data_IF_431975201419
#
_entry.id   IF_431975201419
#
_cell.length_a   1.000
_cell.length_b   1.000
_cell.length_c   1.000
_cell.angle_alpha   90.00
_cell.angle_beta   90.00
_cell.angle_gamma   90.00
#
_symmetry.space_group_name_H-M   'P 1'
#
loop_
_entity.id
_entity.type
_entity.pdbx_description
1 polymer ?
#
# COMPACT_ATOMS: atom_id res chain seq x y z
N UNK A 1 7.73 4.52 8.33
CA UNK A 1 6.72 4.48 7.64
C UNK A 1 6.06 5.64 7.09
N UNK A 2 5.61 6.11 6.10
CA UNK A 2 5.49 7.14 5.42
C UNK A 2 3.72 6.87 5.06
N UNK A 3 3.02 8.27 5.18
CA UNK A 3 1.84 7.92 5.62
C UNK A 3 1.39 9.23 4.73
N UNK A 4 0.46 9.02 4.42
CA UNK A 4 -0.44 10.40 3.36
C UNK A 4 -1.69 10.38 3.78
N UNK A 5 -2.37 11.70 4.57
CA UNK A 5 -4.09 11.77 5.31
C UNK A 5 -4.49 12.79 3.98
N UNK A 6 -5.68 12.48 3.24
CA UNK A 6 -6.37 13.55 3.19
C UNK A 6 -7.30 14.43 3.92
N UNK A 7 -7.62 15.25 4.02
CA UNK A 7 -8.66 16.26 5.26
C UNK A 7 -9.80 16.92 4.41
N UNK A 8 -10.90 16.73 4.47
CA UNK A 8 -11.91 17.25 3.46
C UNK A 8 -12.69 17.95 5.02
N UNK A 9 -14.05 18.74 4.59
CA UNK A 9 -14.72 19.46 5.64
C UNK A 9 -15.14 18.88 7.09
N UNK A 10 -15.56 17.16 6.48
CA UNK A 10 -15.64 16.50 7.64
C UNK A 10 -14.41 15.59 8.61
N UNK A 11 -13.10 15.90 7.84
CA UNK A 11 -12.18 14.98 8.49
C UNK A 11 -11.34 15.61 9.85
N UNK A 12 -11.96 16.92 10.29
CA UNK A 12 -11.07 18.03 11.33
C UNK A 12 -11.05 16.76 12.52
N UNK A 13 -12.32 16.45 13.10
CA UNK A 13 -11.93 15.62 14.11
C UNK A 13 -11.16 14.22 13.89
N UNK A 14 -11.22 14.11 13.08
CA UNK A 14 -10.03 12.58 12.46
C UNK A 14 -8.88 13.33 12.56
N UNK A 15 -8.37 14.67 12.20
CA UNK A 15 -6.93 14.88 12.08
C UNK A 15 -6.44 15.18 14.15
N UNK A 16 -7.53 15.69 14.85
CA UNK A 16 -7.38 15.69 16.03
C UNK A 16 -7.18 14.56 16.61
N UNK A 17 -7.66 13.92 16.74
CA UNK A 17 -7.72 12.17 16.76
C UNK A 17 -6.17 11.52 16.76
N UNK A 18 -6.02 12.10 15.59
CA UNK A 18 -4.44 11.66 14.59
C UNK A 18 -3.71 12.23 15.35
N UNK A 19 -3.72 13.66 15.77
CA UNK A 19 -2.69 14.22 16.59
C UNK A 19 -2.59 13.86 17.86
N UNK A 20 -3.51 13.75 18.28
CA UNK A 20 -3.23 13.09 20.25
C UNK A 20 -2.12 11.70 20.25
N UNK A 21 -2.79 10.86 18.54
CA UNK A 21 -2.37 9.33 18.76
C UNK A 21 -0.60 9.75 18.46
N UNK A 22 -0.62 10.17 17.54
CA UNK A 22 0.69 11.09 17.33
C UNK A 22 1.73 11.33 18.12
N UNK A 23 1.39 12.53 18.90
CA UNK A 23 2.15 13.06 19.93
C UNK A 23 2.06 11.91 21.17
N UNK A 24 1.54 11.05 21.60
CA UNK A 24 1.33 10.28 22.67
C UNK A 24 1.91 8.87 22.20
N UNK A 25 2.48 8.45 21.04
CA UNK A 25 3.20 7.39 20.79
C UNK A 25 4.21 7.96 19.89
N UNK A 26 5.87 7.48 21.07
CA UNK A 26 6.83 8.06 20.83
C UNK A 26 7.19 7.41 19.52
N UNK A 27 6.96 6.24 18.92
CA UNK A 27 7.67 5.29 18.07
C UNK A 27 7.31 5.96 16.73
N UNK A 28 5.79 6.44 17.12
CA UNK A 28 4.93 7.04 15.56
C UNK A 28 6.21 8.74 14.94
N UNK A 29 5.85 8.97 16.12
CA UNK A 29 7.02 10.82 15.97
C UNK A 29 8.20 10.02 15.21
N UNK A 30 8.92 9.15 16.08
CA UNK A 30 10.17 8.58 15.78
C UNK A 30 10.36 8.13 14.09
N UNK A 31 9.09 7.22 13.72
CA UNK A 31 9.36 5.93 12.91
C UNK A 31 8.24 6.74 10.95
N UNK A 32 7.15 7.32 11.45
CA UNK A 32 6.09 7.93 10.49
C UNK A 32 6.51 9.31 10.18
N UNK A 33 6.74 9.13 8.94
CA UNK A 33 6.54 10.59 8.16
C UNK A 33 4.67 11.12 7.98
N UNK A 34 4.15 12.01 8.13
CA UNK A 34 3.10 11.99 8.22
C UNK A 34 2.77 13.48 7.22
N UNK A 35 2.28 13.01 6.19
CA UNK A 35 2.23 14.24 5.02
C UNK A 35 0.24 14.46 5.43
N UNK A 36 0.07 15.61 5.38
CA UNK A 36 -1.22 16.02 5.33
C UNK A 36 -1.80 17.26 3.34
N UNK A 37 -3.21 16.59 3.13
CA UNK A 37 -3.37 16.65 1.97
C UNK A 37 -4.94 17.41 2.43
N UNK A 38 -4.72 19.08 1.80
CA UNK A 38 -6.38 19.65 1.65
C UNK A 38 -6.51 20.26 0.65
N UNK A 39 -8.00 20.13 0.35
CA UNK A 39 -8.40 20.70 -0.94
C UNK A 39 -8.43 22.42 -0.96
N UNK A 40 -7.60 23.28 -1.48
CA UNK A 40 -7.69 24.53 -1.36
C UNK A 40 -8.91 25.59 -1.26
N UNK A 41 -9.93 24.49 -1.90
CA UNK A 41 -11.14 25.39 -2.15
C UNK A 41 -12.01 25.69 -0.66
N UNK A 42 -11.46 24.31 0.65
CA UNK A 42 -11.50 24.36 1.39
C UNK A 42 -10.79 25.36 2.39
N UNK A 43 -11.28 26.85 3.00
CA UNK A 43 -10.63 27.91 3.58
C UNK A 43 -9.91 26.66 4.82
N UNK A 44 -8.22 26.80 4.68
CA UNK A 44 -7.94 26.10 5.75
C UNK A 44 -7.88 26.74 7.23
N UNK A 45 -8.98 25.97 8.44
CA UNK A 45 -9.35 26.54 9.34
C UNK A 45 -8.20 26.33 10.52
N UNK A 46 -7.06 25.49 9.84
CA UNK A 46 -5.69 25.56 10.34
C UNK A 46 -5.31 26.95 10.96
N UNK A 47 -5.36 27.34 12.04
CA UNK A 47 -4.44 27.89 12.89
C UNK A 47 -3.00 27.86 12.13
N UNK A 48 -2.12 28.62 11.49
CA UNK A 48 -1.04 28.52 10.43
C UNK A 48 0.01 28.48 11.99
N UNK A 49 -0.30 27.89 12.80
CA UNK A 49 0.96 27.48 14.31
C UNK A 49 0.58 26.01 13.81
N UNK A 50 0.05 25.19 13.40
CA UNK A 50 -0.11 23.67 13.62
C UNK A 50 0.86 23.59 12.23
N UNK A 51 1.24 24.21 11.42
CA UNK A 51 2.70 23.65 10.24
C UNK A 51 3.56 23.98 11.50
N UNK A 52 3.90 22.75 12.34
CA UNK A 52 5.18 22.80 12.31
C UNK A 52 6.43 22.11 11.63
N UNK A 53 7.54 22.30 11.64
CA UNK A 53 8.84 21.24 10.85
C UNK A 53 8.76 20.18 10.37
N UNK A 54 8.26 19.71 11.47
CA UNK A 54 8.05 18.47 11.25
C UNK A 54 6.62 17.17 10.17
N UNK A 55 5.97 18.31 10.04
CA UNK A 55 4.43 17.70 8.90
C UNK A 55 5.08 18.47 7.57
N UNK A 56 4.89 17.95 6.57
CA UNK A 56 5.46 17.95 5.35
C UNK A 56 4.21 18.46 5.05
N UNK A 57 3.08 19.82 4.52
CA UNK A 57 2.31 20.39 4.29
C UNK A 57 2.55 20.27 2.57
N UNK A 58 2.29 19.26 1.76
CA UNK A 58 2.18 19.73 0.33
C UNK A 58 0.40 19.94 0.03
N UNK A 59 0.81 21.08 -0.68
CA UNK A 59 -0.45 21.68 -1.38
C UNK A 59 -0.45 21.25 -2.99
N UNK A 60 -1.13 20.26 -3.03
CA UNK A 60 -1.49 20.03 -4.35
C UNK A 60 -2.66 20.46 -5.09
N UNK A 61 -1.87 21.82 -6.04
CA UNK A 61 -2.77 22.63 -6.77
C UNK A 61 -3.08 21.46 -7.68
N UNK A 62 -3.41 20.78 -7.86
CA UNK A 62 -3.97 19.52 -9.07
C UNK A 62 -5.15 18.62 -8.26
N UNK A 63 -5.78 18.70 -7.61
CA UNK A 63 -6.96 17.84 -7.48
C UNK A 63 -7.77 18.55 -8.51
N UNK A 64 -7.74 17.55 -9.71
CA UNK A 64 -9.00 16.84 -10.94
C UNK A 64 -10.04 17.24 -10.14
N UNK A 65 -11.18 17.52 -10.91
CA UNK A 65 -12.40 17.48 -10.03
C UNK A 65 -12.94 15.64 -9.69
N UNK A 66 -11.78 15.01 -8.89
CA UNK A 66 -12.07 13.70 -8.15
C UNK A 66 -12.04 13.81 -6.67
N UNK A 67 -12.95 13.47 -6.48
CA UNK A 67 -13.90 13.38 -5.26
C UNK A 67 -12.55 12.92 -4.40
N UNK A 68 -11.76 11.70 -4.73
CA UNK A 68 -10.71 11.51 -3.41
C UNK A 68 -9.47 11.30 -4.57
N UNK A 69 -8.58 11.46 -4.77
CA UNK A 69 -7.22 11.45 -5.45
C UNK A 69 -6.32 10.42 -4.79
N UNK A 70 -6.54 9.07 -4.70
CA UNK A 70 -5.90 7.89 -4.08
C UNK A 70 -4.13 8.05 -4.82
N UNK A 71 -3.83 7.96 -5.74
CA UNK A 71 -2.34 7.98 -6.83
C UNK A 71 -1.64 9.16 -6.17
N UNK A 72 -2.29 10.45 -6.16
CA UNK A 72 -1.89 11.81 -5.11
C UNK A 72 -1.29 11.23 -4.02
N UNK A 73 -2.12 10.76 -2.90
CA UNK A 73 -2.12 10.53 -1.44
C UNK A 73 -0.60 9.17 -2.06
N UNK A 74 -0.64 8.50 -2.23
CA UNK A 74 0.38 7.44 -2.71
C UNK A 74 1.60 8.04 -3.42
N UNK A 75 1.70 8.57 -3.83
CA UNK A 75 2.85 10.00 -4.24
C UNK A 75 3.54 10.58 -3.46
N UNK A 76 2.53 11.45 -2.82
CA UNK A 76 2.99 12.17 -1.83
C UNK A 76 3.58 10.93 -0.35
N UNK A 77 2.96 9.89 -0.47
CA UNK A 77 3.90 9.39 1.13
C UNK A 77 4.84 8.54 0.31
N UNK A 78 5.20 8.01 -0.76
CA UNK A 78 6.21 7.39 -1.47
C UNK A 78 7.46 8.75 -1.35
N UNK A 79 6.86 10.01 -1.83
CA UNK A 79 7.59 11.25 -1.84
C UNK A 79 8.61 11.46 -0.42
N UNK A 80 7.82 11.49 0.52
CA UNK A 80 8.25 11.51 2.06
C UNK A 80 8.84 10.50 2.42
N UNK A 81 9.13 8.94 1.83
CA UNK A 81 9.64 7.97 2.64
C UNK A 81 11.00 8.32 2.70
N UNK A 82 11.78 8.21 3.51
CA UNK A 82 12.63 7.81 3.73
C UNK A 82 14.01 6.67 3.37
N UNK A 83 13.02 5.49 2.63
CA UNK A 83 14.02 4.36 2.75
C UNK A 83 13.87 4.32 0.99
N UNK A 84 14.71 3.62 0.02
CA UNK A 84 14.90 3.49 -1.18
C UNK A 84 13.68 2.48 -1.91
N UNK A 85 13.11 1.43 -0.87
CA UNK A 85 12.62 0.66 -1.37
C UNK A 85 11.14 0.90 -0.40
N UNK A 86 10.15 1.02 -1.15
CA UNK A 86 8.83 1.27 -1.02
C UNK A 86 7.79 0.02 -0.78
N UNK A 87 7.19 -0.64 -0.11
CA UNK A 87 5.73 -1.34 -0.16
C UNK A 87 4.59 -0.18 0.27
N UNK A 88 3.74 -0.37 -1.23
CA UNK A 88 2.61 0.89 -1.12
C UNK A 88 1.31 0.50 -1.28
N UNK A 89 0.93 0.60 0.83
CA UNK A 89 -0.46 -0.50 1.32
C UNK A 89 -1.72 0.39 1.60
N UNK A 90 -2.89 0.29 1.09
CA UNK A 90 -3.61 0.94 1.90
C UNK A 90 -3.97 0.89 3.13
N UNK A 91 -4.19 1.58 3.96
CA UNK A 91 -4.50 1.76 5.93
C UNK A 91 -5.12 0.33 6.13
N UNK A 92 -6.17 -0.30 5.26
CA UNK A 92 -6.82 -1.46 5.89
C UNK A 92 -6.03 -2.51 5.49
N UNK A 93 -4.55 -2.78 4.91
CA UNK A 93 -4.04 -4.15 4.63
C UNK A 93 -3.50 -4.23 5.58
N UNK A 94 -3.40 -5.64 6.39
CA UNK A 94 -2.61 -6.19 7.07
C UNK A 94 -1.61 -6.86 6.80
N UNK A 95 -0.39 -7.28 7.64
CA UNK A 95 1.10 -7.69 7.23
C UNK A 95 1.04 -9.24 7.34
N UNK A 96 1.63 -10.08 7.02
CA UNK A 96 2.03 -11.50 7.71
C UNK A 96 2.84 -10.95 8.77
N UNK A 97 2.84 -11.95 10.43
CA UNK A 97 3.79 -11.75 11.28
C UNK A 97 4.87 -11.95 10.79
N UNK A 98 5.91 -10.75 11.48
CA UNK A 98 7.62 -11.16 11.14
C UNK A 98 7.29 -10.22 9.58
N UNK A 99 6.48 -9.83 8.71
CA UNK A 99 6.74 -8.88 7.51
C UNK A 99 7.21 -8.16 7.50
N UNK A 100 8.07 -7.20 8.46
CA UNK A 100 9.13 -6.17 8.21
C UNK A 100 10.36 -6.91 8.31
N UNK A 101 10.68 -8.07 9.03
CA UNK A 101 11.88 -8.92 8.66
C UNK A 101 11.96 -9.55 7.32
N UNK A 102 10.69 -10.13 6.93
CA UNK A 102 10.40 -10.86 5.49
C UNK A 102 10.98 -10.17 4.42
N UNK A 103 10.19 -8.94 4.59
CA UNK A 103 10.38 -7.80 3.75
C UNK A 103 11.93 -7.33 3.41
N UNK A 104 12.51 -7.20 4.37
CA UNK A 104 14.03 -6.44 4.59
C UNK A 104 14.85 -7.57 3.86
N UNK A 105 14.49 -9.01 4.28
CA UNK A 105 15.17 -10.38 3.48
C UNK A 105 15.63 -9.97 2.24
N UNK A 106 14.37 -9.28 1.77
CA UNK A 106 14.54 -9.70 -0.12
C UNK A 106 14.55 -8.27 -0.68
N UNK A 107 14.75 -7.00 0.61
CA UNK A 107 14.35 -5.59 0.28
C UNK A 107 15.62 -5.20 -1.15
N UNK A 108 16.96 -5.59 -0.98
CA UNK A 108 18.12 -5.35 -1.95
C UNK A 108 17.72 -6.37 -3.61
N UNK A 109 16.73 -6.93 -3.78
CA UNK A 109 16.37 -7.75 -4.91
C UNK A 109 15.16 -6.86 -5.72
N UNK A 110 14.86 -5.68 -5.49
CA UNK A 110 14.18 -4.85 -6.11
C UNK A 110 15.15 -3.50 -6.38
N UNK A 111 15.36 -3.41 -7.33
CA UNK A 111 16.35 -2.88 -8.74
C UNK A 111 15.97 -1.68 -9.58
N UNK A 112 16.01 -0.72 -9.59
CA UNK A 112 15.59 0.00 -10.84
C UNK A 112 14.70 -0.56 -11.97
N UNK A 113 15.43 -1.99 -12.13
CA UNK A 113 14.70 -3.02 -13.54
C UNK A 113 13.81 -4.17 -13.29
N UNK A 114 13.65 -4.33 -12.02
CA UNK A 114 12.87 -5.20 -11.59
C UNK A 114 12.24 -5.02 -9.73
N UNK A 115 10.81 -5.19 -10.22
CA UNK A 115 10.04 -5.16 -8.78
C UNK A 115 9.52 -6.38 -7.98
N UNK A 116 8.77 -6.17 -7.10
CA UNK A 116 8.56 -7.89 -6.75
C UNK A 116 7.18 -7.53 -6.30
N UNK A 117 6.25 -8.47 -6.76
CA UNK A 117 4.41 -8.41 -6.86
C UNK A 117 4.52 -9.54 -5.04
N UNK A 118 4.00 -8.79 -3.98
CA UNK A 118 2.91 -9.63 -3.42
C UNK A 118 1.55 -9.69 -3.57
N UNK A 119 1.20 -11.54 -3.03
CA UNK A 119 0.35 -12.01 -3.21
C UNK A 119 -0.59 -11.01 -1.51
N UNK A 120 -1.54 -10.72 -1.85
CA UNK A 120 -2.68 -10.57 -1.03
C UNK A 120 -4.04 -11.55 -0.80
N UNK A 121 -4.16 -11.67 -0.39
CA UNK A 121 -5.53 -12.70 0.68
C UNK A 121 -6.63 -12.06 1.17
N UNK A 122 -7.66 -12.36 1.02
CA UNK A 122 -9.54 -12.10 2.22
C UNK A 122 -9.66 -12.91 2.62
N UNK A 123 -10.14 -13.07 3.82
CA UNK A 123 -10.63 -14.03 4.31
C UNK A 123 -12.06 -13.68 4.81
N UNK A 124 -12.94 -14.64 5.46
CA UNK A 124 -14.53 -14.20 5.72
C UNK A 124 -14.55 -13.52 7.36
N UNK A 125 -15.02 -12.85 7.71
CA UNK A 125 -15.01 -11.82 8.46
C UNK A 125 -15.30 -12.26 9.86
N UNK A 126 -15.84 -13.56 10.29
CA UNK A 126 -16.26 -14.03 11.32
C UNK A 126 -14.41 -15.19 11.59
N UNK A 127 -13.50 -15.16 10.62
CA UNK A 127 -12.25 -16.19 10.81
C UNK A 127 -11.21 -15.35 11.61
N UNK A 128 -10.56 -15.60 12.05
CA UNK A 128 -9.50 -14.90 12.30
C UNK A 128 -8.22 -14.74 11.28
N UNK A 129 -7.37 -14.01 11.47
CA UNK A 129 -6.41 -14.12 10.45
C UNK A 129 -5.30 -15.08 10.81
N UNK A 130 -5.22 -15.33 9.50
CA UNK A 130 -4.37 -16.44 9.40
C UNK A 130 -2.82 -16.24 9.75
N UNK A 131 -2.36 -16.51 11.22
CA UNK A 131 -1.16 -16.34 10.94
C UNK A 131 0.18 -17.24 10.76
N UNK A 132 -0.32 -18.50 9.74
CA UNK A 132 0.68 -19.04 9.27
C UNK A 132 0.17 -19.33 7.96
N UNK A 133 1.14 -19.81 7.15
CA UNK A 133 1.04 -20.43 5.70
C UNK A 133 0.09 -21.75 5.78
N UNK A 134 0.15 -22.55 6.36
CA UNK A 134 -0.61 -23.65 6.78
C UNK A 134 -1.89 -23.32 7.27
N UNK A 135 -2.56 -22.86 8.01
CA UNK A 135 -3.53 -22.19 7.97
C UNK A 135 -4.18 -21.22 7.23
N UNK A 136 -3.84 -20.17 6.36
CA UNK A 136 -3.82 -19.77 4.93
C UNK A 136 -3.89 -21.06 4.14
N UNK A 137 -3.60 -21.96 3.40
CA UNK A 137 -3.42 -23.28 2.68
C UNK A 137 -4.89 -23.89 3.10
N UNK A 138 -4.90 -24.20 4.76
CA UNK A 138 -6.70 -24.60 4.74
C UNK A 138 -7.74 -23.55 5.13
N UNK A 139 -7.54 -22.45 5.07
CA UNK A 139 -8.83 -21.52 4.85
C UNK A 139 -9.15 -21.51 3.26
N UNK A 140 -8.00 -21.30 2.31
CA UNK A 140 -8.35 -21.52 1.13
C UNK A 140 -8.87 -22.71 0.55
N UNK A 141 -8.70 -23.96 1.08
CA UNK A 141 -9.27 -25.16 0.47
C UNK A 141 -10.53 -25.31 1.28
N UNK A 142 -10.55 -24.55 2.75
CA UNK A 142 -12.44 -24.91 3.20
C UNK A 142 -13.30 -23.30 2.67
N UNK A 143 -12.59 -22.57 1.69
CA UNK A 143 -13.61 -21.30 1.23
C UNK A 143 -13.55 -20.52 2.03
N UNK A 144 -12.72 -20.41 2.98
CA UNK A 144 -12.78 -19.54 4.26
C UNK A 144 -11.86 -17.94 3.62
N UNK A 145 -10.81 -18.10 2.77
CA UNK A 145 -9.87 -16.95 2.19
C UNK A 145 -9.91 -17.23 1.25
N UNK A 146 -9.64 -16.57 0.30
CA UNK A 146 -9.64 -16.08 -1.08
C UNK A 146 -8.19 -15.34 -2.00
N UNK A 147 -7.72 -15.34 -2.55
CA UNK A 147 -6.93 -14.56 -3.26
C UNK A 147 -7.97 -12.93 -3.63
N UNK A 148 -6.83 -12.04 -3.19
CA UNK A 148 -7.80 -10.48 -2.94
C UNK A 148 -8.60 -9.99 -4.33
N UNK A 149 -9.89 -9.45 -4.16
CA UNK A 149 -10.70 -9.30 -5.21
C UNK A 149 -11.05 -10.67 -5.89
N UNK A 150 -11.27 -11.61 -5.29
CA UNK A 150 -11.64 -12.87 -6.07
C UNK A 150 -13.11 -12.82 -6.55
N UNK A 151 -14.08 -12.40 -6.06
CA UNK A 151 -15.08 -12.35 -6.52
C UNK A 151 -15.57 -10.95 -7.61
N UNK A 152 -14.88 -9.81 -7.40
CA UNK A 152 -15.05 -8.94 -8.28
C UNK A 152 -13.78 -8.82 -9.44
N UNK A 153 -12.31 -9.24 -9.04
CA UNK A 153 -11.62 -9.03 -10.27
C UNK A 153 -10.37 -10.02 -9.89
N UNK A 154 -10.86 -10.96 -9.76
CA UNK A 154 -9.64 -12.47 -9.65
C UNK A 154 -8.28 -12.45 -10.70
N UNK A 155 -8.88 -12.13 -11.81
CA UNK A 155 -7.94 -12.14 -12.85
C UNK A 155 -6.81 -10.98 -12.90
N UNK A 156 -7.11 -9.42 -12.06
CA UNK A 156 -6.62 -8.95 -12.21
C UNK A 156 -5.36 -8.73 -11.18
N UNK A 157 -5.58 -9.50 -9.85
CA UNK A 157 -5.33 -9.46 -8.82
C UNK A 157 -4.19 -10.96 -8.75
N UNK A 158 -4.71 -11.76 -9.76
CA UNK A 158 -4.09 -13.35 -9.94
C UNK A 158 -2.83 -13.28 -10.05
N UNK A 159 -1.96 -13.96 -9.13
CA UNK A 159 -0.54 -14.31 -9.26
C UNK A 159 -0.28 -15.77 -9.70
N UNK A 160 0.29 -16.29 -11.04
CA UNK A 160 0.54 -17.71 -11.64
C UNK A 160 1.14 -18.56 -10.42
N UNK A 161 0.35 -19.52 -10.53
CA UNK A 161 1.40 -20.88 -9.08
C UNK A 161 0.95 -20.66 -7.94
N UNK A 162 0.28 -20.42 -7.82
CA UNK A 162 -0.44 -19.99 -6.42
C UNK A 162 -0.36 -21.44 -5.01
N UNK A 163 -0.32 -22.23 -5.98
CA UNK A 163 -0.53 -23.99 -5.19
C UNK A 163 1.34 -24.70 -4.81
N UNK A 164 2.01 -24.24 -6.25
CA UNK A 164 3.26 -24.67 -5.76
C UNK A 164 4.05 -23.25 -4.61
N UNK A 165 3.30 -21.91 -4.79
CA UNK A 165 3.82 -20.99 -4.02
C UNK A 165 3.28 -21.41 -2.37
N UNK A 166 2.03 -21.76 -2.19
CA UNK A 166 1.68 -22.56 -1.06
C UNK A 166 2.50 -23.22 0.09
N UNK A 167 2.56 -24.47 -1.00
CA UNK A 167 3.51 -25.72 -0.67
C UNK A 167 4.69 -25.06 -0.43
N UNK A 168 5.69 -24.01 -0.78
CA UNK A 168 6.96 -23.91 -0.25
C UNK A 168 6.69 -23.33 0.52
N UNK A 169 5.71 -22.42 1.08
CA UNK A 169 5.69 -21.15 2.08
C UNK A 169 5.41 -22.04 3.14
N UNK A 170 4.41 -23.46 3.16
CA UNK A 170 4.09 -24.02 4.33
C UNK A 170 5.39 -24.59 5.00
N UNK A 171 6.27 -25.42 4.07
CA UNK A 171 7.88 -25.84 3.98
C UNK A 171 8.92 -24.76 4.16
N UNK A 172 8.84 -23.91 4.23
CA UNK A 172 9.84 -22.90 4.74
C UNK A 172 9.35 -21.42 5.72
N UNK A 173 8.99 -21.82 6.54
CA UNK A 173 8.34 -21.10 7.67
C UNK A 173 9.64 -20.39 8.04
N UNK A 174 9.37 -18.61 7.76
CA UNK A 174 10.55 -17.43 8.07
C UNK A 174 11.72 -17.40 6.54
N UNK A 175 11.51 -18.09 5.53
CA UNK A 175 12.02 -17.54 4.32
C UNK A 175 11.16 -17.34 3.46
N UNK A 176 11.72 -15.99 2.54
CA UNK A 176 10.76 -15.50 1.50
C UNK A 176 11.46 -16.22 0.05
N UNK A 177 10.61 -16.47 -0.20
CA UNK A 177 10.34 -17.21 -2.05
C UNK A 177 10.00 -16.49 -2.78
N UNK A 178 11.30 -15.63 -3.93
CA UNK A 178 10.80 -15.47 -4.90
C UNK A 178 10.81 -15.96 -6.03
N UNK A 179 9.98 -16.16 -7.20
CA UNK A 179 9.71 -16.84 -8.29
C UNK A 179 9.67 -15.52 -9.23
N UNK A 180 10.74 -16.08 -10.43
CA UNK A 180 10.04 -14.93 -11.81
C UNK A 180 8.62 -14.93 -12.62
N UNK A 181 7.62 -13.69 -12.31
CA UNK A 181 7.10 -14.28 -13.34
C UNK A 181 6.28 -13.54 -14.31
N UNK A 182 6.01 -13.58 -15.48
CA UNK A 182 5.74 -12.70 -16.97
C UNK A 182 3.96 -11.72 -16.22
N UNK A 183 4.57 -10.28 -16.38
CA UNK A 183 3.80 -9.54 -17.02
C UNK A 183 2.70 -9.99 -17.35
N UNK A 184 1.41 -9.79 -16.63
CA UNK A 184 -0.05 -10.34 -17.01
C UNK A 184 -1.23 -9.21 -17.68
N UNK A 185 -0.57 -8.34 -18.07
CA UNK A 185 -1.51 -7.37 -19.29
C UNK A 185 -1.88 -6.35 -18.47
N UNK A 186 -2.44 -4.91 -19.10
CA UNK A 186 -2.60 -3.69 -18.47
C UNK A 186 -3.72 -3.56 -17.57
N UNK A 187 -4.69 -5.07 -17.30
CA UNK A 187 -5.59 -4.86 -16.10
C UNK A 187 -4.72 -5.45 -14.85
N UNK A 188 -3.47 -6.03 -14.76
CA UNK A 188 -2.59 -6.76 -13.91
C UNK A 188 -2.45 -5.68 -12.58
N UNK A 189 -2.89 -5.98 -11.44
CA UNK A 189 -2.88 -5.09 -10.66
C UNK A 189 -1.94 -5.60 -8.80
N UNK A 190 -1.26 -6.59 -8.74
CA UNK A 190 -0.55 -7.05 -7.72
C UNK A 190 -0.24 -6.08 -7.03
N UNK A 191 -0.30 -6.10 -5.49
CA UNK A 191 0.60 -5.37 -4.86
C UNK A 191 1.95 -5.52 -4.89
N UNK A 192 2.62 -4.43 -5.40
CA UNK A 192 4.37 -3.87 -5.76
C UNK A 192 4.79 -3.20 -4.60
N UNK A 193 6.43 -4.09 -4.29
CA UNK A 193 7.52 -3.50 -4.19
C UNK A 193 8.12 -2.74 -4.78
N UNK A 194 8.41 -1.89 -4.51
CA UNK A 194 9.20 -0.25 -5.71
C UNK A 194 10.01 0.22 -4.87
N UNK A 195 11.19 0.45 -5.92
CA UNK A 195 12.61 1.32 -5.79
C UNK A 195 11.63 3.08 -6.08
N UNK A 196 12.69 3.89 -5.06
CA UNK A 196 12.20 5.18 -5.97
C UNK A 196 12.66 5.92 -6.75
N UNK A 197 13.80 5.04 -7.52
CA UNK A 197 13.87 5.57 -9.24
C UNK A 197 12.12 4.88 -10.03
N UNK A 198 11.49 4.26 -9.47
CA UNK A 198 10.58 3.70 -10.32
C UNK A 198 9.62 4.94 -10.16
N UNK A 199 8.65 5.20 -11.66
CA UNK A 199 8.13 5.75 -11.68
C UNK A 199 6.96 5.54 -10.81
N UNK A 200 5.97 7.56 -10.27
CA UNK A 200 4.75 7.58 -9.74
C UNK A 200 3.93 7.17 -9.85
N UNK A 201 2.63 6.58 -9.51
CA UNK A 201 1.36 6.55 -9.66
C UNK A 201 0.71 7.87 -11.01
N UNK A 202 0.05 7.80 -12.14
CA UNK A 202 -0.36 8.75 -12.24
C UNK A 202 -1.55 9.32 -12.18
N UNK A 203 -1.75 10.40 -11.52
CA UNK A 203 -2.81 11.07 -10.53
C UNK A 203 -3.87 11.69 -11.28
N UNK A 204 -4.00 10.86 -12.43
CA UNK A 204 -5.55 11.71 -13.20
C UNK A 204 -6.13 10.62 -13.56
N UNK A 205 -6.26 9.45 -12.80
CA UNK A 205 -7.46 8.49 -12.50
C UNK A 205 -8.13 8.73 -11.69
N UNK A 206 -9.63 8.40 -12.08
CA UNK A 206 -10.45 8.42 -10.79
C UNK A 206 -10.52 7.15 -9.59
N UNK A 207 -10.67 7.22 -8.39
CA UNK A 207 -10.35 6.02 -7.78
C UNK A 207 -11.99 4.97 -8.15
N UNK A 208 -11.09 3.86 -8.67
CA UNK A 208 -11.93 2.21 -8.70
C UNK A 208 -12.05 2.23 -10.58
N UNK A 209 -11.44 3.52 -11.16
CA UNK A 209 -11.35 2.82 -12.86
C UNK A 209 -10.06 2.06 -13.24
N UNK A 210 -8.81 2.53 -12.71
CA UNK A 210 -7.72 2.13 -12.91
C UNK A 210 -6.48 2.55 -12.01
N UNK A 211 -6.72 2.94 -11.01
CA UNK A 211 -5.93 3.49 -10.28
C UNK A 211 -4.49 3.24 -9.84
N UNK A 212 -4.61 1.89 -9.69
CA UNK A 212 -3.43 0.59 -8.95
C UNK A 212 -2.85 0.37 -10.43
N UNK A 213 -3.68 -0.16 -11.44
CA UNK A 213 -3.46 -0.45 -12.70
C UNK A 213 -2.52 -0.24 -13.45
N UNK A 214 -1.93 1.32 -13.51
CA UNK A 214 -1.42 2.56 -14.05
C UNK A 214 -0.25 1.89 -13.90
N UNK A 215 0.48 1.41 -12.27
CA UNK A 215 1.85 1.72 -12.15
C UNK A 215 2.17 0.58 -12.24
N UNK A 216 1.85 -0.61 -12.48
CA UNK A 216 1.90 -2.38 -13.47
C UNK A 216 2.23 -1.88 -14.45
N UNK A 217 1.32 -0.91 -15.06
CA UNK A 217 1.55 -1.08 -16.26
C UNK A 217 2.94 -0.15 -16.90
N UNK A 218 3.30 1.17 -16.31
CA UNK A 218 3.98 2.18 -16.57
C UNK A 218 5.57 1.57 -16.50
N UNK A 219 5.72 0.68 -15.06
CA UNK A 219 6.97 -0.27 -14.99
C UNK A 219 7.47 -1.41 -15.87
N UNK A 220 6.12 -1.96 -16.34
CA UNK A 220 6.23 -2.61 -17.56
C UNK A 220 7.48 -1.61 -19.23
N UNK A 221 7.13 -0.88 -18.94
CA UNK A 221 7.24 0.56 -20.13
C UNK A 221 8.61 0.97 -19.98
N UNK A 222 9.08 1.11 -18.70
CA UNK A 222 10.37 1.76 -18.32
C UNK A 222 11.15 1.37 -18.27
#
# INVERSE_FOLDING_TARGET
>A
MSVSLIIDENGFTSLAAYKLLYSCEPLMNQFVTTHIVWIETLKSPCDSTFITSKINVLISKHILNIPYPPNTLRNIARFGALTKIHLIADIENHFSKNANYLLNSIANKVTKQNVIAIRRFEYDENEREPETPQILKDMLKTRKAFEFHHFLASKSHAIENLDAWLNYSVNLTNHVTIVPIKYMGSTWEPQLMVHTLHPYHFEGVPIRFADQQMLPYELCRA
#
